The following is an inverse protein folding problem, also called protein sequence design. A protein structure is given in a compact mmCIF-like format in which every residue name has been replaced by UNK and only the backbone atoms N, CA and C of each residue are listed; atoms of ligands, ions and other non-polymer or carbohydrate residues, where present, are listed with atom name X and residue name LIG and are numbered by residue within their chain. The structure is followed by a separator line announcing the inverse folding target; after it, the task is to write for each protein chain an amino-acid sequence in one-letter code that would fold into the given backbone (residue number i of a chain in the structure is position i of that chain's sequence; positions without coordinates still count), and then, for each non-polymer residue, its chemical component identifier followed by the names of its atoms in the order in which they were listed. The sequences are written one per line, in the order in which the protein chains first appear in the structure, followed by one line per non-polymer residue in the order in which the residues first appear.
data_IF_462963685454
#
_entry.id   IF_462963685454
#
_cell.length_a   1.000
_cell.length_b   1.000
_cell.length_c   1.000
_cell.angle_alpha   90.00
_cell.angle_beta   90.00
_cell.angle_gamma   90.00
#
_symmetry.space_group_name_H-M   'P 1'
#
loop_
_entity.id
_entity.type
_entity.pdbx_description
1 polymer ?
#
# COMPACT_ATOMS: atom_id res chain seq x y z
N UNK A 1 -6.85 -10.50 -7.73
CA UNK A 1 -7.35 -9.77 -8.86
C UNK A 1 -6.28 -9.94 -10.36
N UNK A 2 -6.17 -9.56 -11.60
CA UNK A 2 -4.97 -9.84 -12.43
C UNK A 2 -5.07 -8.84 -13.30
N UNK A 3 -4.13 -7.79 -12.58
CA UNK A 3 -4.19 -6.72 -13.09
C UNK A 3 -3.86 -6.66 -14.48
N UNK A 4 -2.41 -7.39 -14.69
CA UNK A 4 -2.46 -7.35 -16.51
C UNK A 4 -2.97 -7.39 -17.14
N UNK A 5 -4.04 -8.51 -17.12
CA UNK A 5 -5.74 -8.33 -17.94
C UNK A 5 -6.10 -7.63 -17.60
N UNK A 6 -6.20 -7.18 -16.85
CA UNK A 6 -7.52 -6.05 -16.77
C UNK A 6 -7.26 -4.91 -17.43
N UNK A 7 -5.41 -4.71 -17.39
CA UNK A 7 -4.68 -3.21 -18.47
C UNK A 7 -5.14 -3.64 -20.01
N UNK A 8 -5.33 -4.75 -19.77
CA UNK A 8 -5.42 -5.35 -21.64
C UNK A 8 -6.58 -5.59 -22.44
N UNK A 9 -7.90 -5.19 -21.15
CA UNK A 9 -9.34 -5.21 -21.41
C UNK A 9 -9.63 -4.27 -21.38
N UNK A 10 -9.21 -3.28 -20.39
CA UNK A 10 -9.51 -2.11 -20.18
C UNK A 10 -9.00 -0.93 -20.98
N UNK A 11 -9.67 0.23 -21.60
CA UNK A 11 -8.86 1.23 -22.28
C UNK A 11 -9.52 2.54 -21.56
N UNK A 12 -10.49 2.48 -19.81
CA UNK A 12 -10.29 3.17 -18.87
C UNK A 12 -9.13 3.32 -18.01
N UNK A 13 -9.22 4.63 -17.14
CA UNK A 13 -7.84 4.50 -15.83
C UNK A 13 -8.32 3.61 -15.26
N UNK A 14 -7.23 2.62 -14.06
CA UNK A 14 -7.37 1.55 -13.94
C UNK A 14 -6.91 2.08 -12.57
N UNK A 15 -7.57 1.89 -11.40
CA UNK A 15 -6.99 2.47 -10.06
C UNK A 15 -6.87 0.80 -9.08
N UNK A 16 -5.30 0.78 -9.02
CA UNK A 16 -5.13 -0.65 -7.89
C UNK A 16 -5.43 -0.32 -6.48
N UNK A 17 -6.01 -1.43 -5.57
CA UNK A 17 -6.17 -1.31 -4.56
C UNK A 17 -6.26 -2.34 -3.44
N UNK A 18 -5.45 -2.26 -2.32
CA UNK A 18 -5.39 -3.52 -1.52
C UNK A 18 -4.15 -4.34 -1.79
N UNK A 19 -3.52 -4.44 -0.19
CA UNK A 19 -2.51 -4.46 -0.02
C UNK A 19 -0.94 -3.66 -0.08
N UNK A 20 -1.43 -2.40 -0.55
CA UNK A 20 -0.34 -1.74 -1.17
C UNK A 20 -0.13 -0.89 0.20
N UNK A 21 1.07 -0.83 0.48
CA UNK A 21 1.21 0.68 1.60
C UNK A 21 2.58 1.18 1.35
N UNK A 22 3.64 0.63 0.47
CA UNK A 22 4.75 1.28 0.37
C UNK A 22 5.57 1.83 -0.83
N UNK A 23 6.45 2.00 -1.34
CA UNK A 23 6.71 2.61 -2.61
C UNK A 23 6.63 1.06 -3.67
N UNK A 24 7.30 0.27 -2.48
CA UNK A 24 7.74 -1.42 -3.73
C UNK A 24 6.34 -1.83 -4.27
N UNK A 25 5.08 -1.59 -3.97
CA UNK A 25 3.78 -1.87 -3.92
C UNK A 25 2.90 -1.07 -4.84
N UNK A 26 3.59 0.36 -4.81
CA UNK A 26 3.23 1.82 -5.80
C UNK A 26 3.85 0.73 -7.41
N UNK A 27 5.21 1.13 -7.10
CA UNK A 27 5.84 0.72 -8.28
C UNK A 27 5.13 -0.64 -8.92
N UNK A 28 4.79 -1.17 -8.11
CA UNK A 28 4.36 -2.90 -8.75
C UNK A 28 3.00 -2.77 -9.72
N UNK A 29 2.19 -1.74 -8.92
CA UNK A 29 0.50 -1.63 -9.42
C UNK A 29 0.85 -0.85 -10.67
N UNK A 30 2.12 0.11 -10.36
CA UNK A 30 2.29 1.09 -12.19
C UNK A 30 2.95 -0.16 -12.80
N UNK A 31 3.80 -0.95 -12.59
CA UNK A 31 4.37 -1.10 -13.53
C UNK A 31 3.93 -2.87 -14.15
N UNK A 32 3.07 -3.08 -13.58
CA UNK A 32 1.61 -4.14 -14.04
C UNK A 32 0.36 -3.35 -15.07
N UNK A 33 0.65 -2.19 -15.12
CA UNK A 33 -0.38 -1.46 -16.01
C UNK A 33 -1.82 -0.28 -14.97
N UNK A 34 -1.38 -0.35 -13.85
CA UNK A 34 -1.94 0.39 -13.19
C UNK A 34 -1.76 1.96 -13.45
N UNK A 35 -3.12 2.91 -13.49
CA UNK A 35 -2.82 4.31 -13.86
C UNK A 35 -2.48 4.91 -12.49
N UNK A 36 -2.84 4.57 -11.31
CA UNK A 36 -2.92 5.50 -9.79
C UNK A 36 -2.99 3.95 -8.33
N UNK A 37 -2.99 4.48 -7.50
CA UNK A 37 -2.94 3.53 -6.41
C UNK A 37 -4.12 3.72 -5.27
N UNK A 38 -5.19 3.30 -4.72
CA UNK A 38 -5.54 3.72 -3.86
C UNK A 38 -5.53 2.87 -2.05
N UNK A 39 -4.97 3.87 -1.48
CA UNK A 39 -4.59 3.23 0.12
C UNK A 39 -5.89 3.21 0.76
N UNK A 40 -5.79 2.11 1.36
CA UNK A 40 -6.60 1.77 2.26
C UNK A 40 -6.46 2.08 4.12
N UNK A 41 -6.10 0.68 4.56
CA UNK A 41 -5.14 0.10 5.79
C UNK A 41 -3.95 1.43 6.07
N UNK A 42 -2.95 1.66 5.06
CA UNK A 42 -2.19 1.88 4.81
C UNK A 42 -1.83 3.82 5.37
N UNK A 43 -3.16 4.40 5.01
CA UNK A 43 -3.28 5.75 5.84
C UNK A 43 -3.76 5.64 6.78
N UNK A 44 -4.34 4.83 7.29
CA UNK A 44 -5.03 5.12 8.48
C UNK A 44 -4.25 5.31 9.91
N UNK A 45 -3.21 4.94 9.64
CA UNK A 45 -2.16 5.49 10.61
C UNK A 45 -1.28 7.15 11.09
N UNK A 46 -2.54 7.90 10.09
CA UNK A 46 -1.84 9.56 9.57
C UNK A 46 -2.64 9.85 11.09
N UNK A 47 -1.94 11.16 11.14
CA UNK A 47 -2.03 12.17 12.10
C UNK A 47 -3.68 12.44 11.94
N UNK A 48 -3.85 12.86 10.21
CA UNK A 48 -5.31 13.50 9.75
C UNK A 48 -6.22 12.49 9.61
N UNK A 49 -5.84 11.40 10.08
CA UNK A 49 -7.17 10.17 9.93
C UNK A 49 -7.87 10.48 11.05
N UNK A 50 -10.01 10.60 10.66
CA UNK A 50 -10.33 10.34 11.75
C UNK A 50 -10.18 9.36 12.92
N UNK A 51 -9.82 8.27 12.89
CA UNK A 51 -9.44 7.02 12.99
C UNK A 51 -9.17 7.22 14.81
N UNK A 52 -9.57 6.58 15.66
CA UNK A 52 -8.88 7.02 17.27
C UNK A 52 -7.40 6.55 17.27
N UNK A 53 -6.87 7.25 18.25
CA UNK A 53 -5.41 7.29 18.75
C UNK A 53 -5.13 5.49 19.03
N UNK A 54 -6.15 5.03 19.77
CA UNK A 54 -6.53 3.55 19.75
C UNK A 54 -6.18 2.83 18.85
N UNK A 55 -7.08 3.42 17.59
CA UNK A 55 -6.32 2.33 16.85
C UNK A 55 -5.58 2.16 15.63
N UNK A 56 -5.38 3.71 15.52
CA UNK A 56 -4.09 4.03 14.87
C UNK A 56 -2.79 3.38 15.46
N UNK A 57 -2.89 3.08 16.90
CA UNK A 57 -1.89 2.06 18.02
C UNK A 57 -1.80 0.77 17.90
N UNK A 58 -3.38 0.26 17.53
CA UNK A 58 -3.48 -0.92 17.35
C UNK A 58 -2.78 -1.28 15.92
N UNK A 59 -2.61 -0.49 14.88
CA UNK A 59 -2.32 -0.85 13.58
C UNK A 59 -1.04 -0.98 13.75
N UNK A 60 -0.25 -0.08 13.92
CA UNK A 60 1.35 -0.39 13.80
C UNK A 60 1.90 -1.49 14.72
N UNK A 61 0.78 -1.69 15.90
CA UNK A 61 1.58 -2.77 16.89
C UNK A 61 1.52 -4.43 15.98
N UNK A 62 0.22 -4.17 15.13
CA UNK A 62 -0.28 -5.47 14.61
C UNK A 62 0.95 -6.38 14.12
N UNK A 63 0.97 -7.47 14.72
CA UNK A 63 1.88 -8.62 13.96
C UNK A 63 0.86 -9.24 12.73
N UNK A 64 1.15 -8.94 11.75
CA UNK A 64 0.55 -9.63 10.79
C UNK A 64 0.27 -11.03 10.58
N UNK A 65 1.44 -11.77 11.26
CA UNK A 65 1.19 -13.31 11.44
C UNK A 65 0.65 -14.03 12.38
N UNK A 66 0.18 -12.95 13.38
CA UNK A 66 -0.96 -13.60 14.17
C UNK A 66 -1.91 -14.34 14.13
N UNK A 67 -1.97 -15.30 14.38
CA UNK A 67 -3.37 -16.16 13.67
C UNK A 67 -4.48 -15.93 14.25
N UNK A 68 -4.78 -14.95 14.85
CA UNK A 68 -6.01 -14.37 14.80
C UNK A 68 -6.13 -13.40 14.16
N UNK A 69 -5.27 -12.20 13.85
CA UNK A 69 -5.83 -11.44 12.60
C UNK A 69 -5.26 -12.23 10.87
N UNK A 70 -4.35 -13.00 11.28
CA UNK A 70 -4.65 -13.72 9.59
C UNK A 70 -6.23 -14.30 9.55
N UNK A 71 -6.51 -14.98 10.97
CA UNK A 71 -7.74 -15.48 10.30
C UNK A 71 -9.02 -14.73 10.24
N UNK A 72 -9.01 -13.62 10.91
CA UNK A 72 -10.11 -12.63 10.77
C UNK A 72 -9.58 -12.38 8.97
N UNK A 73 -8.38 -11.73 8.71
CA UNK A 73 -8.43 -11.28 7.36
C UNK A 73 -8.46 -12.36 5.84
N UNK A 74 -8.53 -13.59 6.29
CA UNK A 74 -8.41 -14.58 5.16
C UNK A 74 -9.44 -15.53 5.47
N UNK A 75 -9.93 -15.39 6.38
CA UNK A 75 -11.33 -16.36 6.45
C UNK A 75 -12.71 -15.69 7.35
N UNK A 76 -12.44 -14.29 6.92
CA UNK A 76 -13.57 -13.47 6.83
C UNK A 76 -14.54 -13.74 7.85
N UNK A 77 -13.69 -13.56 9.41
CA UNK A 77 -13.92 -13.92 10.98
C UNK A 77 -14.48 -12.33 10.99
N UNK A 78 -14.19 -11.33 10.32
CA UNK A 78 -14.28 -9.75 10.50
C UNK A 78 -15.30 -9.23 10.38
N UNK A 79 -16.61 -9.72 10.32
CA UNK A 79 -17.98 -9.28 10.22
C UNK A 79 -18.57 -8.02 11.16
N UNK A 80 -17.49 -8.36 12.46
CA UNK A 80 -18.08 -7.47 13.92
C UNK A 80 -16.96 -6.43 14.63
N UNK A 81 -15.58 -7.26 13.86
CA UNK A 81 -15.06 -6.12 14.22
C UNK A 81 -14.05 -5.21 12.92
N UNK A 82 -13.70 -4.39 13.48
CA UNK A 82 -12.60 -3.43 12.42
C UNK A 82 -11.10 -4.03 12.64
N UNK A 83 -11.00 -4.07 11.03
CA UNK A 83 -9.62 -5.32 11.09
C UNK A 83 -8.87 -4.59 9.64
N UNK A 84 -7.80 -4.05 9.94
CA UNK A 84 -7.01 -3.73 8.84
C UNK A 84 -6.86 -5.06 7.51
N UNK A 85 -6.34 -4.36 6.92
CA UNK A 85 -6.31 -5.11 5.41
C UNK A 85 -4.73 -5.61 5.71
N UNK A 86 -3.57 -6.82 5.08
CA UNK A 86 -2.30 -6.85 5.04
C UNK A 86 -1.28 -5.80 4.53
N UNK A 87 -2.10 -4.50 4.49
CA UNK A 87 -1.11 -3.28 4.33
C UNK A 87 -0.76 -2.85 5.52
N UNK A 88 -1.42 -3.47 6.76
CA UNK A 88 -1.15 -3.15 8.32
C UNK A 88 0.28 -3.64 8.30
N UNK A 89 0.61 -4.59 7.90
CA UNK A 89 2.56 -4.63 7.73
C UNK A 89 2.97 -3.60 7.24
N UNK A 90 2.73 -2.67 7.03
CA UNK A 90 3.78 -1.57 5.80
C UNK A 90 3.38 -0.26 6.93
N UNK A 91 2.45 -0.38 8.11
CA UNK A 91 2.45 0.81 9.30
C UNK A 91 3.02 0.52 10.02
N UNK A 92 4.56 1.21 10.52
CA UNK A 92 5.23 1.41 11.41
C UNK A 92 5.48 2.59 12.52
N UNK A 93 5.17 3.47 11.91
CA UNK A 93 4.34 5.17 12.73
C UNK A 93 3.37 5.48 12.49
N UNK A 94 3.48 6.62 13.15
CA UNK A 94 1.89 7.77 13.08
C UNK A 94 2.67 8.71 12.48
N UNK A 95 2.41 8.98 11.11
CA UNK A 95 2.92 10.20 10.19
C UNK A 95 2.28 11.24 9.79
N UNK A 96 2.27 11.88 9.00
CA UNK A 96 1.41 12.99 8.63
C UNK A 96 1.27 12.22 7.50
N UNK A 97 -0.05 13.06 6.31
CA UNK A 97 -0.63 12.30 4.96
C UNK A 97 0.62 12.85 4.15
N UNK A 98 1.28 14.21 4.57
CA UNK A 98 2.39 14.38 3.55
C UNK A 98 3.25 13.58 3.32
N UNK A 99 3.58 13.18 4.89
CA UNK A 99 5.22 12.14 4.88
C UNK A 99 4.66 11.25 4.25
N UNK A 100 3.32 10.47 4.62
CA UNK A 100 3.33 9.20 3.83
C UNK A 100 3.76 9.39 2.35
N UNK A 101 3.17 10.18 1.48
CA UNK A 101 2.86 10.21 0.22
C UNK A 101 4.64 10.45 -0.14
N UNK A 102 5.06 11.66 0.45
CA UNK A 102 6.72 11.74 0.06
C UNK A 102 7.47 11.03 0.33
N UNK A 103 7.21 9.83 1.32
CA UNK A 103 8.02 8.47 1.21
C UNK A 103 7.74 7.61 0.62
N UNK A 104 6.41 7.60 0.28
CA UNK A 104 6.46 6.36 -1.41
C UNK A 104 7.05 7.11 -2.53
N UNK A 105 6.60 8.35 -2.68
CA UNK A 105 7.31 9.00 -4.09
C UNK A 105 9.12 9.01 -3.97
N UNK A 106 10.25 9.76 -2.55
CA UNK A 106 11.24 9.37 -2.49
C UNK A 106 11.41 7.88 -2.36
N UNK A 107 10.93 6.86 -2.03
CA UNK A 107 11.37 6.07 -2.19
C UNK A 107 11.07 4.98 -3.41
N UNK A 108 10.17 5.52 -4.24
CA UNK A 108 10.16 5.32 -5.46
C UNK A 108 11.43 5.71 -6.59
N UNK A 109 11.47 6.67 -6.30
CA UNK A 109 12.46 7.36 -7.26
C UNK A 109 13.88 6.46 -6.76
N UNK A 110 14.49 6.23 -5.24
CA UNK A 110 15.16 5.13 -5.19
C UNK A 110 15.33 4.15 -5.66
N UNK A 111 14.13 3.35 -5.64
CA UNK A 111 14.04 2.32 -6.18
C UNK A 111 14.43 2.61 -7.72
N UNK A 112 13.67 3.08 -8.48
CA UNK A 112 13.87 3.64 -9.53
C UNK A 112 15.51 3.63 -10.26
N UNK A 113 15.92 4.71 -9.36
CA UNK A 113 17.88 4.88 -9.98
C UNK A 113 18.30 3.73 -9.49
N UNK A 114 17.93 2.85 -8.80
CA UNK A 114 19.04 1.48 -8.44
C UNK A 114 18.56 0.83 -9.68
N UNK A 115 17.27 0.81 -10.57
CA UNK A 115 16.70 0.03 -11.50
C UNK A 115 17.82 0.73 -12.87
N UNK A 116 18.70 1.50 -12.43
CA UNK A 116 18.95 2.43 -13.39
C UNK A 116 18.69 3.43 -14.45
N UNK A 117 17.68 3.86 -13.49
CA UNK A 117 16.87 4.82 -14.03
C UNK A 117 17.60 6.38 -14.01
N UNK A 118 17.65 6.76 -15.32
CA UNK A 118 18.05 8.47 -15.43
C UNK A 118 17.58 9.36 -15.68
N UNK A 119 16.25 9.52 -15.05
CA UNK A 119 14.89 10.95 -15.22
C UNK A 119 14.49 10.86 -16.62
N UNK A 120 15.13 10.64 -18.18
CA UNK A 120 14.22 9.83 -19.01
C UNK A 120 14.84 8.51 -19.59
N UNK A 121 15.94 7.60 -18.93
CA UNK A 121 16.30 6.62 -19.39
C UNK A 121 16.50 5.41 -18.43
N UNK A 122 16.19 4.23 -19.28
CA UNK A 122 16.89 3.38 -17.91
C UNK A 122 17.99 2.86 -18.76
N UNK A 123 18.85 2.54 -18.22
CA UNK A 123 20.30 1.94 -18.67
C UNK A 123 20.03 1.10 -18.27
N UNK A 124 19.01 -0.14 -18.50
CA UNK A 124 18.96 -1.16 -18.89
C UNK A 124 20.46 -2.21 -19.24
N UNK A 125 21.39 -3.32 -18.43
CA UNK A 125 22.39 -3.92 -19.25
C UNK A 125 22.17 -4.27 -20.63
#
# INVERSE_FOLDING_TARGET
VNMTMARKLLKIPVIAAGGIGDARGFLAALAMGADAVCFGTAIIPTKESPASDSWKKTLINQDIFDKKFYKKVFHFQSRDTAVGSMATGHCDEIVSVKEFIDNIVSNAEKILKKWGYQGNEFNTI
#
